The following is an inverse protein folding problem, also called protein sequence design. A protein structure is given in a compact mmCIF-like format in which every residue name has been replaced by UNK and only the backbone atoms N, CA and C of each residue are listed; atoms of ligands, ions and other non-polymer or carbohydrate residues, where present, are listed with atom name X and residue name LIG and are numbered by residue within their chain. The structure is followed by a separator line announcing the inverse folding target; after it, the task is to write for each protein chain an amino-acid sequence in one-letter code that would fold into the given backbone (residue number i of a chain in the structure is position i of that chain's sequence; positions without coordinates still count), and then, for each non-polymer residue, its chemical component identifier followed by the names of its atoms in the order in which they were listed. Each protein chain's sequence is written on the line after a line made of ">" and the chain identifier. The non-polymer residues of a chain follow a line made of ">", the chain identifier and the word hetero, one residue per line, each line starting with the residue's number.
data_IF_023615310265
#
_entry.id   IF_023615310265
#
_cell.length_a   1.000
_cell.length_b   1.000
_cell.length_c   1.000
_cell.angle_alpha   90.00
_cell.angle_beta   90.00
_cell.angle_gamma   90.00
#
_symmetry.space_group_name_H-M   'P 1'
#
loop_
_entity.id
_entity.type
_entity.pdbx_description
1 polymer ?
#
# COMPACT_ATOMS: atom_id res chain seq x y z
N UNK A 1 4.32 -32.65 8.95
CA UNK A 1 4.79 -30.93 8.76
C UNK A 1 2.78 -30.42 8.31
N UNK A 2 2.63 -29.36 9.65
CA UNK A 2 1.63 -28.91 9.47
C UNK A 2 1.17 -27.60 8.15
N UNK A 3 0.49 -27.63 7.33
CA UNK A 3 0.69 -26.64 6.19
C UNK A 3 0.61 -24.91 6.67
N UNK A 4 1.26 -24.01 6.09
CA UNK A 4 1.44 -22.56 6.23
C UNK A 4 0.25 -22.13 5.80
N UNK A 5 -0.43 -21.45 7.15
CA UNK A 5 -1.40 -20.83 7.00
C UNK A 5 -1.98 -19.27 6.31
N UNK A 6 -2.22 -18.73 5.58
CA UNK A 6 -1.91 -17.66 4.83
C UNK A 6 -3.30 -16.65 4.47
N UNK A 7 -3.25 -15.95 4.83
CA UNK A 7 -4.18 -14.82 4.35
C UNK A 7 -3.59 -14.01 3.32
N UNK A 8 -4.89 -12.81 2.51
CA UNK A 8 -4.45 -12.14 1.96
C UNK A 8 -5.27 -10.85 2.01
N UNK A 9 -5.14 -9.90 2.02
CA UNK A 9 -5.50 -8.76 2.00
C UNK A 9 -5.27 -7.88 0.41
N UNK A 10 -6.25 -7.51 -0.45
CA UNK A 10 -5.62 -7.02 -1.65
C UNK A 10 -6.78 -6.64 -2.20
N UNK A 11 -7.16 -5.16 -2.61
CA UNK A 11 -8.26 -4.60 -3.03
C UNK A 11 -8.54 -4.95 -4.97
N UNK A 12 -7.70 -5.44 -5.36
CA UNK A 12 -7.84 -5.91 -6.85
C UNK A 12 -8.29 -7.60 -6.80
N UNK A 13 -9.69 -7.78 -6.98
CA UNK A 13 -9.87 -8.88 -7.37
C UNK A 13 -9.53 -10.23 -8.16
N UNK A 14 -9.24 -9.76 -8.90
CA UNK A 14 -8.29 -10.16 -10.02
C UNK A 14 -7.33 -11.21 -9.95
N UNK A 15 -6.01 -10.44 -9.17
CA UNK A 15 -5.40 -10.72 -8.39
C UNK A 15 -5.22 -11.32 -7.30
N UNK A 16 -6.10 -11.19 -6.34
CA UNK A 16 -6.35 -11.55 -4.95
C UNK A 16 -6.65 -13.08 -5.54
N UNK A 17 -7.89 -13.21 -6.48
CA UNK A 17 -8.15 -14.54 -6.91
C UNK A 17 -6.83 -15.45 -7.51
N UNK A 18 -6.72 -14.91 -8.61
CA UNK A 18 -4.79 -15.67 -9.11
C UNK A 18 -4.23 -16.01 -7.93
N UNK A 19 -4.11 -14.97 -7.12
CA UNK A 19 -2.57 -15.64 -5.92
C UNK A 19 -3.25 -16.48 -4.93
N UNK A 20 -4.62 -16.66 -5.07
CA UNK A 20 -5.48 -17.41 -3.82
C UNK A 20 -5.30 -19.00 -4.94
N UNK A 21 -5.65 -19.23 -6.20
CA UNK A 21 -5.40 -20.08 -6.82
C UNK A 21 -4.15 -20.73 -6.96
N UNK A 22 -3.01 -20.05 -7.30
CA UNK A 22 -1.81 -20.00 -6.94
C UNK A 22 -1.34 -20.95 -5.99
N UNK A 23 -1.64 -20.17 -4.31
CA UNK A 23 -1.45 -20.81 -2.92
C UNK A 23 -2.22 -22.17 -3.26
N UNK A 24 -3.39 -22.02 -3.52
CA UNK A 24 -3.68 -23.28 -3.32
C UNK A 24 -3.51 -24.38 -4.22
N UNK A 25 -2.78 -24.43 -5.31
CA UNK A 25 -2.17 -25.31 -5.61
C UNK A 25 -0.77 -25.95 -5.26
N UNK A 26 -0.12 -25.05 -4.24
CA UNK A 26 0.82 -25.88 -3.44
C UNK A 26 0.43 -26.50 -1.74
N UNK A 27 0.57 -28.06 -1.82
CA UNK A 27 -0.11 -28.77 -0.55
C UNK A 27 0.23 -28.39 0.59
N UNK A 28 1.98 -27.44 0.66
CA UNK A 28 2.27 -27.37 1.90
C UNK A 28 1.40 -25.76 2.54
N UNK A 29 0.82 -25.33 1.72
CA UNK A 29 -0.61 -23.62 2.19
C UNK A 29 -1.71 -24.17 2.21
N UNK A 30 -2.16 -23.37 3.44
CA UNK A 30 -3.49 -23.48 3.91
C UNK A 30 -3.91 -21.67 3.94
N UNK A 31 -4.83 -21.36 2.71
CA UNK A 31 -5.16 -20.26 2.52
C UNK A 31 -6.89 -19.89 3.43
N UNK A 32 -6.40 -19.73 4.22
CA UNK A 32 -7.73 -19.30 5.52
C UNK A 32 -8.72 -18.06 5.78
N UNK A 33 -7.97 -16.79 4.76
CA UNK A 33 -8.77 -15.57 4.91
C UNK A 33 -8.43 -15.03 3.39
N UNK A 34 -9.27 -14.21 2.78
CA UNK A 34 -9.48 -13.69 1.99
C UNK A 34 -9.86 -12.21 2.62
N UNK A 35 -9.52 -10.91 1.89
CA UNK A 35 -9.95 -9.62 2.11
C UNK A 35 -9.35 -8.66 0.97
N UNK A 36 -10.60 -7.52 0.66
CA UNK A 36 -10.42 -6.80 -0.18
C UNK A 36 -9.95 -5.36 0.57
N UNK A 37 -9.50 -5.13 1.32
CA UNK A 37 -8.97 -4.18 2.54
C UNK A 37 -8.29 -4.60 4.02
N UNK A 38 -7.79 -3.95 4.91
CA UNK A 38 -7.56 -4.47 6.02
C UNK A 38 -8.04 -4.48 7.03
N UNK A 39 -9.30 -3.70 6.97
CA UNK A 39 -10.50 -3.56 8.00
C UNK A 39 -11.16 -4.94 8.10
N UNK A 40 -11.66 -5.51 6.91
CA UNK A 40 -12.12 -6.57 6.36
C UNK A 40 -11.51 -7.94 6.63
N UNK A 41 -10.15 -7.73 6.39
CA UNK A 41 -9.10 -8.88 7.23
C UNK A 41 -8.63 -9.07 8.34
N UNK A 42 -8.98 -7.95 9.76
CA UNK A 42 -9.24 -7.74 11.21
C UNK A 42 -10.59 -8.66 11.03
N UNK A 43 -11.43 -7.95 11.24
CA UNK A 43 -12.80 -8.67 11.05
C UNK A 43 -12.86 -10.37 10.69
N UNK A 44 -12.78 -10.47 9.74
CA UNK A 44 -12.16 -11.89 9.32
C UNK A 44 -11.31 -12.85 10.61
N UNK A 45 -10.12 -12.15 10.71
CA UNK A 45 -9.09 -12.67 11.84
C UNK A 45 -9.56 -13.22 13.12
N UNK A 46 -10.97 -12.14 13.52
CA UNK A 46 -11.50 -11.93 14.60
C UNK A 46 -11.97 -13.11 15.31
N UNK A 47 -12.67 -13.90 14.02
CA UNK A 47 -13.64 -14.69 14.09
C UNK A 47 -13.33 -16.34 13.64
N UNK A 48 -11.54 -16.34 13.02
CA UNK A 48 -10.95 -17.86 12.94
C UNK A 48 -10.75 -18.02 14.14
N UNK A 49 -10.55 -19.84 14.14
CA UNK A 49 -10.17 -19.95 15.80
C UNK A 49 -8.54 -20.24 15.94
N UNK A 50 -7.94 -20.21 14.81
CA UNK A 50 -6.62 -20.32 14.32
C UNK A 50 -6.26 -19.36 13.64
N UNK A 51 -5.51 -18.37 13.81
CA UNK A 51 -4.67 -17.39 12.90
C UNK A 51 -4.26 -17.49 12.25
N UNK A 52 -3.60 -16.87 11.23
CA UNK A 52 -2.80 -17.14 9.99
C UNK A 52 -1.09 -16.72 10.61
N UNK A 53 -0.29 -18.09 10.21
CA UNK A 53 1.01 -17.08 10.12
C UNK A 53 1.76 -16.28 9.31
N UNK A 54 0.76 -16.17 8.28
CA UNK A 54 1.31 -14.98 7.40
C UNK A 54 0.26 -14.51 6.45
N UNK A 55 0.44 -12.61 6.58
CA UNK A 55 -0.50 -12.31 5.81
C UNK A 55 0.52 -11.51 4.44
N UNK A 56 -0.13 -11.84 3.87
CA UNK A 56 0.22 -11.15 2.08
C UNK A 56 -0.47 -9.91 2.37
N UNK A 57 -0.17 -8.48 2.32
CA UNK A 57 -0.68 -7.23 2.28
C UNK A 57 -0.55 -6.39 1.26
N UNK A 58 -1.86 -6.11 0.15
CA UNK A 58 -0.96 -5.40 -0.58
C UNK A 58 -1.19 -3.79 0.19
N UNK A 59 0.10 -2.63 -0.07
CA UNK A 59 0.19 -1.95 -0.19
C UNK A 59 -0.33 -0.56 0.55
N UNK A 60 -1.81 -0.86 -1.22
CA UNK A 60 -2.35 0.38 -1.30
C UNK A 60 -3.74 -0.20 -1.34
N UNK A 61 -4.80 -0.11 -0.42
CA UNK A 61 -6.27 -0.49 -0.31
C UNK A 61 -6.90 0.65 0.40
N UNK A 62 -8.57 0.44 -0.26
CA UNK A 62 -8.98 1.58 0.36
C UNK A 62 -9.43 0.99 2.04
N UNK A 63 -9.85 2.22 2.49
CA UNK A 63 -10.63 2.03 4.02
C UNK A 63 -9.40 2.05 5.06
N UNK A 64 -8.70 0.67 4.77
CA UNK A 64 -7.70 0.07 5.72
C UNK A 64 -6.44 0.13 4.85
N UNK A 65 -5.21 0.88 4.67
CA UNK A 65 -4.37 0.58 3.36
C UNK A 65 -2.92 -0.49 3.90
N UNK A 66 -2.20 -1.13 3.49
CA UNK A 66 -1.43 -2.02 4.23
C UNK A 66 -0.34 -1.78 5.14
N UNK A 67 -0.23 -0.22 5.21
CA UNK A 67 0.74 0.28 6.33
C UNK A 67 -0.12 0.36 7.69
N UNK A 68 -1.17 0.69 7.45
CA UNK A 68 -1.93 0.42 8.83
C UNK A 68 -2.71 -0.77 9.33
N UNK A 69 -2.52 -1.44 8.41
CA UNK A 69 -2.96 -3.39 8.89
C UNK A 69 -1.62 -3.46 9.35
N UNK A 70 -0.51 -3.37 8.59
CA UNK A 70 0.59 -3.97 8.97
C UNK A 70 1.46 -3.63 10.62
N UNK A 71 1.00 -2.30 10.64
CA UNK A 71 1.02 -1.56 12.27
C UNK A 71 0.13 -2.26 13.00
N UNK A 72 -0.96 -2.41 12.78
CA UNK A 72 -1.80 -2.93 13.89
C UNK A 72 -2.00 -4.76 14.11
N UNK A 73 -1.39 -5.36 12.78
CA UNK A 73 -1.22 -6.92 12.89
C UNK A 73 0.36 -6.84 13.91
N UNK A 74 1.19 -6.10 13.79
CA UNK A 74 2.64 -6.18 14.63
C UNK A 74 2.09 -5.89 15.96
N UNK A 75 1.21 -5.02 16.44
CA UNK A 75 0.90 -4.07 17.93
C UNK A 75 0.14 -5.47 18.23
N UNK A 76 -1.18 -6.05 17.65
CA UNK A 76 -2.06 -7.11 18.53
C UNK A 76 -2.16 -8.42 17.59
N UNK A 77 -1.38 -8.53 16.73
CA UNK A 77 -1.30 -9.95 16.53
C UNK A 77 0.21 -10.40 16.32
N UNK A 78 1.46 -10.55 17.39
CA UNK A 78 2.76 -10.09 16.64
C UNK A 78 3.44 -11.91 16.41
N UNK A 79 2.29 -12.63 16.43
CA UNK A 79 2.54 -14.29 15.98
C UNK A 79 2.85 -13.94 14.06
N UNK A 80 1.88 -13.34 13.63
CA UNK A 80 1.46 -12.97 12.65
C UNK A 80 2.32 -12.37 11.37
N UNK A 81 3.42 -12.81 10.72
CA UNK A 81 4.21 -12.64 9.91
C UNK A 81 3.57 -11.57 8.87
N UNK A 82 3.99 -10.18 8.47
CA UNK A 82 3.22 -9.94 7.56
C UNK A 82 4.43 -9.07 6.42
N UNK A 83 4.03 -9.92 5.47
CA UNK A 83 4.53 -9.70 3.78
C UNK A 83 3.55 -8.59 3.02
N UNK A 84 4.84 -7.55 2.56
CA UNK A 84 4.12 -6.64 1.61
C UNK A 84 4.16 -6.93 0.05
N UNK A 85 3.25 -6.79 -0.71
CA UNK A 85 2.86 -6.63 -1.95
C UNK A 85 2.40 -5.28 -2.20
N UNK A 86 3.53 -4.33 -3.44
CA UNK A 86 3.55 -4.01 -3.84
C UNK A 86 3.78 -3.93 -5.29
N UNK A 87 3.02 -2.90 -6.46
CA UNK A 87 3.36 -2.92 -7.88
C UNK A 87 4.43 -1.50 -7.69
N UNK A 88 5.01 -0.86 -6.62
CA UNK A 88 6.38 0.03 -6.87
C UNK A 88 7.22 -0.13 -6.23
N UNK A 89 8.49 -0.25 -6.64
CA UNK A 89 10.00 -0.81 -5.83
C UNK A 89 10.68 0.52 -5.17
N UNK A 90 9.46 1.37 -4.90
CA UNK A 90 10.56 2.81 -4.50
C UNK A 90 10.99 2.37 -3.25
N UNK A 91 12.23 2.28 -3.02
CA UNK A 91 13.53 2.06 -1.32
C UNK A 91 12.24 2.99 -0.11
N UNK A 92 12.00 4.02 -0.59
CA UNK A 92 11.51 4.90 0.83
C UNK A 92 10.39 3.94 1.34
N UNK A 93 9.54 3.54 0.41
CA UNK A 93 8.46 2.35 0.94
C UNK A 93 9.00 1.28 1.66
N UNK A 94 9.97 0.64 1.31
CA UNK A 94 10.35 -0.37 1.58
C UNK A 94 10.89 -0.37 2.97
N UNK A 95 11.90 0.89 2.85
CA UNK A 95 12.53 0.59 4.59
C UNK A 95 11.52 1.44 5.57
N UNK A 96 10.39 1.98 5.32
CA UNK A 96 9.14 2.48 5.78
C UNK A 96 8.06 1.02 6.61
N UNK A 97 8.16 0.36 5.37
CA UNK A 97 7.42 -0.77 5.98
C UNK A 97 8.14 -1.80 6.84
N UNK A 98 9.15 -2.14 6.70
CA UNK A 98 10.36 -3.24 7.34
C UNK A 98 10.59 -1.95 8.65
N UNK A 99 10.79 -1.20 9.11
CA UNK A 99 10.86 -0.24 9.95
C UNK A 99 9.41 -0.56 11.43
N UNK A 100 7.83 -0.09 10.43
CA UNK A 100 7.05 -0.97 10.63
C UNK A 100 6.86 -2.32 11.16
N UNK A 101 7.40 -2.98 10.63
CA UNK A 101 7.34 -4.56 11.37
C UNK A 101 6.95 -5.56 10.58
N UNK A 102 7.35 -5.09 9.04
CA UNK A 102 6.99 -5.96 7.82
C UNK A 102 8.19 -7.02 8.05
N UNK A 103 7.66 -8.65 7.75
CA UNK A 103 9.06 -9.27 7.55
C UNK A 103 9.32 -9.46 6.12
N UNK A 104 8.61 -8.85 5.21
CA UNK A 104 8.78 -9.45 4.10
C UNK A 104 8.55 -8.09 3.02
N UNK A 105 8.96 -7.93 1.77
CA UNK A 105 8.55 -7.02 0.96
C UNK A 105 8.75 -7.99 -0.53
N UNK A 106 7.51 -7.83 -1.59
CA UNK A 106 7.78 -8.01 -2.80
C UNK A 106 6.97 -7.33 -3.63
N UNK A 107 7.24 -7.80 -4.95
CA UNK A 107 6.81 -6.69 -5.92
C UNK A 107 5.65 -8.00 -6.42
N UNK A 108 4.45 -6.88 -6.85
CA UNK A 108 2.94 -7.58 -7.79
C UNK A 108 3.81 -8.36 -9.01
N UNK A 109 4.70 -8.22 -9.23
CA UNK A 109 5.09 -8.61 -10.69
C UNK A 109 6.11 -9.89 -9.84
N UNK A 110 6.84 -10.08 -9.21
CA UNK A 110 7.76 -11.05 -8.81
C UNK A 110 7.36 -12.49 -9.99
N UNK A 111 8.33 -12.97 -9.70
CA UNK A 111 7.78 -14.76 -10.45
C UNK A 111 7.43 -16.04 -8.93
N UNK A 112 6.93 -17.02 -9.49
CA UNK A 112 6.45 -18.05 -8.64
C UNK A 112 7.57 -17.99 -7.65
N UNK A 113 8.57 -18.54 -8.05
CA UNK A 113 9.74 -19.23 -7.20
C UNK A 113 10.25 -17.56 -6.25
N UNK A 114 10.08 -16.42 -6.60
CA UNK A 114 10.29 -15.46 -5.19
C UNK A 114 9.02 -15.40 -4.24
N UNK A 115 8.07 -15.44 -4.85
CA UNK A 115 6.56 -15.38 -3.54
C UNK A 115 7.08 -16.43 -2.81
N UNK A 116 6.94 -18.04 -3.49
CA UNK A 116 7.11 -19.30 -2.74
C UNK A 116 8.38 -19.14 -1.67
N UNK A 117 9.59 -18.97 -1.94
CA UNK A 117 10.49 -18.39 -0.91
C UNK A 117 10.53 -17.55 -0.03
N UNK A 118 9.86 -16.69 -0.47
CA UNK A 118 9.64 -15.83 0.45
C UNK A 118 8.55 -16.00 1.52
N UNK A 119 7.80 -16.42 1.09
CA UNK A 119 6.53 -17.33 2.21
C UNK A 119 7.12 -18.11 3.47
N UNK A 120 7.93 -19.27 2.33
CA UNK A 120 8.93 -20.13 3.13
C UNK A 120 9.91 -19.87 4.14
N UNK A 121 10.78 -18.64 4.03
CA UNK A 121 12.06 -18.02 4.54
C UNK A 121 11.12 -17.07 6.07
N UNK A 122 10.09 -16.60 5.67
CA UNK A 122 9.59 -15.63 6.21
C UNK A 122 9.18 -17.07 7.72
N UNK A 123 8.15 -18.09 7.13
CA UNK A 123 7.77 -18.96 8.09
C UNK A 123 8.53 -19.48 8.68
N UNK A 124 9.95 -19.92 8.36
CA UNK A 124 11.26 -20.46 9.19
C UNK A 124 11.72 -19.98 9.77
N UNK A 125 12.72 -18.66 9.04
CA UNK A 125 13.68 -17.68 9.89
C UNK A 125 12.72 -16.21 11.03
N UNK A 126 11.61 -16.32 9.75
CA UNK A 126 11.30 -15.07 10.91
C UNK A 126 10.82 -13.77 9.63
N UNK A 127 11.44 -13.84 8.63
CA UNK A 127 11.55 -13.05 7.44
C UNK A 127 12.57 -13.04 6.46
N UNK A 128 12.21 -12.35 5.31
CA UNK A 128 12.64 -12.21 4.11
C UNK A 128 13.04 -10.71 3.18
N UNK A 129 13.72 -10.83 3.15
CA UNK A 129 14.39 -9.57 2.49
C UNK A 129 15.51 -9.55 0.70
N UNK A 130 14.44 -9.13 -0.08
CA UNK A 130 15.60 -9.49 -1.38
C UNK A 130 16.54 -8.19 -1.25
N UNK A 131 17.50 -8.14 -2.22
CA UNK A 131 18.51 -7.06 -2.22
C UNK A 131 17.86 -5.27 -2.27
N UNK A 132 17.20 -5.39 -2.96
CA UNK A 132 16.14 -4.40 -3.19
C UNK A 132 16.05 -3.37 -1.70
N UNK A 133 15.09 -4.66 -0.78
CA UNK A 133 14.77 -4.30 0.54
C UNK A 133 15.92 -4.10 1.18
N UNK A 134 16.69 -4.85 1.11
CA UNK A 134 18.31 -4.57 2.13
C UNK A 134 19.04 -3.59 1.68
N UNK A 135 19.12 -3.03 0.43
CA UNK A 135 19.41 -1.70 -0.06
C UNK A 135 18.53 -0.58 0.54
N UNK A 136 17.24 -0.78 0.52
CA UNK A 136 16.45 0.24 0.84
C UNK A 136 16.31 0.91 2.50
N UNK A 137 16.63 -0.67 3.37
CA UNK A 137 17.18 -0.27 4.89
C UNK A 137 18.50 0.12 4.69
N UNK A 138 19.73 -0.04 4.17
CA UNK A 138 20.80 0.55 4.41
C UNK A 138 20.75 2.10 3.98
N UNK A 139 19.87 2.56 3.20
CA UNK A 139 19.85 3.17 2.59
C UNK A 139 18.65 4.65 3.23
N UNK A 140 17.84 4.24 4.54
CA UNK A 140 16.60 4.60 5.49
C UNK A 140 17.07 5.78 5.90
N UNK A 141 18.47 5.76 6.33
CA UNK A 141 18.97 7.08 7.19
C UNK A 141 18.92 8.52 6.23
N UNK A 142 18.92 8.26 4.79
CA UNK A 142 19.14 9.32 3.95
C UNK A 142 17.23 10.00 3.62
N UNK A 143 16.52 8.67 3.71
CA UNK A 143 15.45 9.19 3.75
C UNK A 143 14.61 9.75 5.20
N UNK A 144 15.18 9.59 6.44
CA UNK A 144 14.60 10.40 7.39
C UNK A 144 15.46 11.79 7.51
N UNK A 145 16.48 12.05 6.77
CA UNK A 145 16.81 13.74 6.70
C UNK A 145 15.43 14.00 5.58
N UNK A 146 15.24 13.76 5.32
CA UNK A 146 14.30 14.14 3.91
C UNK A 146 12.79 14.58 4.35
N UNK A 147 12.62 14.51 5.88
CA UNK A 147 11.74 15.00 6.32
C UNK A 147 10.29 14.18 6.34
N UNK A 148 10.65 12.97 5.89
CA UNK A 148 9.04 12.25 5.88
C UNK A 148 8.69 12.05 7.57
N UNK A 149 8.27 12.77 8.21
CA UNK A 149 7.70 12.91 9.54
C UNK A 149 6.37 11.91 9.78
N UNK A 150 5.91 11.45 8.75
CA UNK A 150 4.45 11.05 8.99
C UNK A 150 3.65 9.64 8.09
N UNK A 151 3.72 8.47 8.52
CA UNK A 151 3.83 7.34 8.18
C UNK A 151 2.74 7.20 7.52
N UNK A 152 1.59 7.99 7.87
CA UNK A 152 0.38 8.12 7.31
C UNK A 152 -0.07 8.82 6.22
N UNK A 153 1.42 9.31 5.46
CA UNK A 153 1.42 9.69 4.35
C UNK A 153 1.53 8.74 3.06
N UNK A 154 1.66 7.79 3.12
CA UNK A 154 1.73 6.66 1.71
C UNK A 154 0.43 7.01 0.57
N UNK A 155 1.16 8.27 0.06
CA UNK A 155 0.50 9.23 -1.18
C UNK A 155 0.02 7.88 -1.82
N UNK A 156 -1.30 8.14 -2.17
CA UNK A 156 -1.93 7.33 -3.65
C UNK A 156 -1.60 7.74 -4.51
N UNK A 157 -0.39 6.98 -5.48
CA UNK A 157 0.00 7.44 -6.43
C UNK A 157 -0.76 8.84 -7.15
N UNK A 158 -0.50 9.73 -7.21
CA UNK A 158 -0.60 11.33 -7.39
C UNK A 158 0.54 11.34 -8.37
N UNK A 159 0.82 11.54 -9.65
CA UNK A 159 1.73 11.04 -11.14
C UNK A 159 1.46 13.29 -10.17
N UNK A 160 3.21 13.12 -10.80
CA UNK A 160 3.68 15.10 -10.85
C UNK A 160 2.76 15.87 -11.45
N UNK A 161 1.53 15.20 -12.73
CA UNK A 161 0.87 16.46 -13.07
C UNK A 161 -0.58 16.62 -12.36
N UNK A 162 -0.92 15.02 -11.63
CA UNK A 162 -2.19 15.10 -10.63
C UNK A 162 -1.40 16.09 -9.31
N UNK A 163 -0.35 16.12 -8.99
CA UNK A 163 -0.04 16.64 -7.91
C UNK A 163 -0.08 18.29 -8.02
N UNK A 164 0.54 18.72 -9.41
CA UNK A 164 0.16 20.26 -9.83
C UNK A 164 -0.86 20.08 -9.89
N UNK A 165 -1.96 19.92 -10.44
CA UNK A 165 -3.58 20.28 -10.35
C UNK A 165 -4.02 19.98 -9.22
N UNK A 166 -4.05 18.75 -8.33
CA UNK A 166 -4.19 19.09 -7.21
C UNK A 166 -4.16 20.31 -6.11
N UNK A 167 -2.66 20.85 -6.27
CA UNK A 167 -2.18 22.01 -5.84
C UNK A 167 -3.07 23.41 -6.42
N UNK A 168 -3.44 23.20 -7.66
CA UNK A 168 -3.77 24.52 -8.60
C UNK A 168 -5.11 24.82 -7.83
N UNK A 169 -5.94 22.97 -7.71
CA UNK A 169 -7.35 23.42 -7.11
C UNK A 169 -7.99 23.73 -5.52
N UNK A 170 -5.99 23.41 -5.03
CA UNK A 170 -6.28 24.17 -3.49
C UNK A 170 -5.97 25.84 -3.42
N UNK A 171 -5.27 26.18 -4.56
CA UNK A 171 -5.21 27.62 -4.89
C UNK A 171 -6.36 28.30 -5.82
N UNK A 172 -7.85 27.31 -5.74
CA UNK A 172 -8.87 28.14 -5.66
C UNK A 172 -9.66 28.00 -7.29
N UNK A 173 -7.79 27.73 -7.83
CA UNK A 173 -7.74 28.05 -9.70
C UNK A 173 -9.05 26.95 -10.23
N UNK A 174 -9.87 28.08 -11.20
CA UNK A 174 -11.01 26.86 -12.19
C UNK A 174 -10.04 26.29 -13.10
N UNK A 175 -11.37 25.58 -13.92
CA UNK A 175 -10.22 24.60 -15.23
C UNK A 175 -9.86 25.21 -15.89
N UNK A 176 -10.29 26.45 -16.58
CA UNK A 176 -9.93 26.88 -17.25
C UNK A 176 -8.66 27.87 -17.31
N UNK A 177 -8.57 28.35 -15.98
CA UNK A 177 -6.83 28.99 -15.21
C UNK A 177 -5.72 27.90 -15.09
N UNK A 178 -6.69 26.62 -14.52
CA UNK A 178 -5.39 25.34 -14.72
C UNK A 178 -5.11 25.41 -16.05
N UNK A 179 -5.53 24.77 -17.17
CA UNK A 179 -5.35 24.93 -18.36
C UNK A 179 -4.88 25.73 -19.04
N UNK A 180 -4.79 27.23 -18.50
CA UNK A 180 -4.21 28.15 -19.45
C UNK A 180 -2.40 28.14 -18.73
N UNK A 181 -2.54 27.77 -17.26
CA UNK A 181 -1.07 27.68 -16.57
C UNK A 181 -0.25 26.48 -17.03
N UNK A 182 -0.91 25.35 -16.76
CA UNK A 182 -0.69 23.94 -17.86
C UNK A 182 -0.40 23.60 -19.16
N UNK A 183 -0.75 24.98 -20.07
CA UNK A 183 -0.75 24.58 -21.01
C UNK A 183 -1.36 23.40 -21.60
N UNK A 184 -2.19 22.78 -21.42
CA UNK A 184 -3.27 21.84 -21.37
C UNK A 184 -4.87 22.23 -21.82
N UNK A 185 -5.52 21.50 -22.83
CA UNK A 185 -6.89 21.58 -22.77
C UNK A 185 -7.36 21.42 -21.14
N UNK A 186 -9.12 22.03 -21.39
CA UNK A 186 -9.66 22.30 -19.75
C UNK A 186 -10.23 20.32 -19.66
N UNK A 187 -10.48 20.17 -20.85
CA UNK A 187 -10.75 18.60 -21.01
C UNK A 187 -9.75 17.77 -20.39
N UNK A 188 -8.57 18.01 -20.94
CA UNK A 188 -7.59 17.45 -20.20
C UNK A 188 -7.62 17.92 -18.22
N UNK A 189 -7.05 18.76 -17.94
CA UNK A 189 -7.72 19.22 -16.83
C UNK A 189 -8.95 18.15 -15.98
N UNK A 190 -10.28 18.40 -16.59
CA UNK A 190 -10.98 17.00 -16.16
C UNK A 190 -10.86 15.99 -16.25
N UNK A 191 -10.40 15.33 -17.08
CA UNK A 191 -9.33 13.93 -16.93
C UNK A 191 -8.79 14.04 -15.63
N UNK A 192 -7.91 14.73 -15.52
CA UNK A 192 -6.85 14.58 -14.27
C UNK A 192 -7.35 14.79 -12.75
N UNK A 193 -8.55 15.89 -12.69
CA UNK A 193 -9.43 15.79 -11.69
C UNK A 193 -10.65 14.42 -11.20
N UNK A 194 -10.94 13.66 -12.30
CA UNK A 194 -11.81 12.40 -12.29
C UNK A 194 -10.52 11.40 -11.59
N UNK A 195 -9.38 11.46 -12.38
CA UNK A 195 -8.31 10.92 -12.05
C UNK A 195 -8.08 10.87 -10.00
N UNK A 196 -8.12 12.26 -9.94
CA UNK A 196 -7.61 12.51 -8.45
C UNK A 196 -8.88 11.96 -7.44
N UNK A 197 -10.05 11.99 -7.83
CA UNK A 197 -11.22 11.70 -7.34
C UNK A 197 -10.98 10.54 -7.09
N UNK A 198 -10.57 9.26 -7.96
CA UNK A 198 -10.50 7.89 -8.17
C UNK A 198 -9.68 7.73 -7.60
N UNK A 199 -8.60 8.17 -7.71
CA UNK A 199 -7.48 8.10 -6.88
C UNK A 199 -7.10 8.19 -5.36
N UNK A 200 -8.00 8.92 -5.01
CA UNK A 200 -7.75 9.76 -3.58
C UNK A 200 -9.21 9.21 -2.72
N UNK A 201 -10.40 8.78 -3.25
CA UNK A 201 -11.29 7.86 -3.20
C UNK A 201 -12.06 8.77 -2.64
N UNK A 202 -11.92 10.41 -2.86
CA UNK A 202 -13.00 12.17 -2.75
C UNK A 202 -14.37 11.84 -3.47
N UNK A 203 -15.20 12.62 -2.71
CA UNK A 203 -16.59 12.38 -3.90
C UNK A 203 -16.38 13.70 -4.17
N UNK A 204 -15.81 14.23 -4.25
CA UNK A 204 -16.10 16.14 -5.00
C UNK A 204 -14.82 16.92 -4.45
N UNK A 205 -14.47 18.20 -5.09
CA UNK A 205 -13.34 18.66 -4.62
C UNK A 205 -12.92 19.26 -3.47
N UNK A 206 -14.26 19.65 -3.06
CA UNK A 206 -13.91 19.78 -1.21
C UNK A 206 -13.10 18.40 -0.30
N UNK A 207 -13.75 17.67 -0.90
CA UNK A 207 -12.56 16.06 -0.32
C UNK A 207 -11.51 16.06 -0.93
N UNK A 208 -11.10 17.09 -2.03
CA UNK A 208 -9.51 16.67 -2.54
C UNK A 208 -8.79 18.12 -1.61
N UNK A 209 -9.22 18.99 -1.49
CA UNK A 209 -8.68 19.98 -0.91
C UNK A 209 -8.20 19.52 0.73
N UNK A 210 -9.86 19.27 1.40
CA UNK A 210 -8.66 18.33 3.27
C UNK A 210 -8.31 17.18 2.72
N UNK A 211 -8.41 16.57 1.42
CA UNK A 211 -7.13 15.11 1.28
C UNK A 211 -5.93 16.16 1.52
N UNK A 212 -5.62 17.22 0.64
CA UNK A 212 -4.50 17.59 0.59
C UNK A 212 -3.71 18.57 1.58
N UNK A 213 -4.86 18.73 2.55
CA UNK A 213 -4.24 19.84 3.62
C UNK A 213 -3.71 18.43 4.53
N UNK A 214 -4.59 17.61 4.46
CA UNK A 214 -4.38 16.64 5.53
C UNK A 214 -3.39 15.81 5.17
N UNK A 215 -2.97 15.52 4.07
CA UNK A 215 -2.11 14.43 3.77
C UNK A 215 -0.52 15.65 3.30
N UNK A 216 -0.36 16.67 3.80
CA UNK A 216 0.46 17.99 3.64
C UNK A 216 1.02 18.23 2.51
N UNK A 217 0.13 18.18 1.42
CA UNK A 217 0.85 18.18 0.12
C UNK A 217 0.32 19.91 -0.12
N UNK A 218 -0.71 19.75 0.29
CA UNK A 218 -0.85 21.76 0.33
C UNK A 218 -0.88 22.24 2.09
N UNK A 219 -0.12 23.64 2.23
CA UNK A 219 -0.05 24.44 3.42
C UNK A 219 -1.26 25.55 3.36
N UNK A 220 -2.00 25.52 3.97
CA UNK A 220 -3.12 26.69 4.14
C UNK A 220 -1.93 27.99 4.51
N UNK A 221 -1.94 28.93 3.93
CA UNK A 221 -1.28 29.86 4.12
C UNK A 221 -2.51 31.24 4.48
N UNK A 222 -2.49 31.52 5.87
CA UNK A 222 -3.39 32.67 6.17
C UNK A 222 -2.28 34.42 6.23
#
# INVERSE_FOLDING_TARGET
>A
MGSIKIAIADDQNLFREGLANLLSSNPCYELVAQAENGKVLLEYMSKLETLPDIALVDMNMPVMNGVELNAVLHKSYPAVKVIILSVHGEERYMSKMIEAGACGYLKKNCDTTELFATIDNTYQIGFHFNIDALNAMRNAAKYRQQGLKNLNNIHINLTERELLVLKMICDEMTNPEISEKLFISTRTVDGHRSNLLTKTGCKNTAGLVIFAIKHGIYEVKF
#
